data_IF_506999635036
#
_entry.id   IF_506999635036
#
_cell.length_a   1.000
_cell.length_b   1.000
_cell.length_c   1.000
_cell.angle_alpha   90.00
_cell.angle_beta   90.00
_cell.angle_gamma   90.00
#
_symmetry.space_group_name_H-M   'P 1'
#
loop_
_entity.id
_entity.type
_entity.pdbx_description
1 polymer ?
#
# COMPACT_ATOMS: atom_id res chain seq x y z
N UNK A 1 27.89 -3.24 -31.50
CA UNK A 1 27.03 -2.16 -30.95
C UNK A 1 28.26 -0.75 -31.24
N UNK A 2 27.51 0.23 -32.17
CA UNK A 2 28.52 1.25 -33.61
C UNK A 2 28.16 2.77 -32.96
N UNK A 3 27.21 2.79 -31.94
CA UNK A 3 27.16 4.13 -30.90
C UNK A 3 27.32 4.27 -29.55
N UNK A 4 28.41 5.14 -29.16
CA UNK A 4 28.74 5.22 -27.60
C UNK A 4 27.07 5.81 -27.03
N UNK A 5 26.51 6.66 -27.25
CA UNK A 5 24.96 6.99 -27.12
C UNK A 5 24.06 7.35 -27.80
N UNK A 6 22.57 6.87 -27.61
CA UNK A 6 21.36 6.68 -28.45
C UNK A 6 20.64 8.16 -27.97
N UNK A 7 20.11 8.94 -28.56
CA UNK A 7 19.18 9.55 -28.00
C UNK A 7 17.67 9.54 -28.65
N UNK A 8 16.48 8.67 -27.62
CA UNK A 8 15.16 8.32 -28.33
C UNK A 8 14.57 9.44 -28.00
N UNK A 9 13.63 9.95 -29.35
CA UNK A 9 13.07 11.11 -29.25
C UNK A 9 11.56 10.41 -29.80
N UNK A 10 10.86 10.16 -29.01
CA UNK A 10 9.59 9.79 -29.97
C UNK A 10 8.46 10.63 -29.64
N UNK A 11 7.45 10.84 -30.16
CA UNK A 11 6.07 11.58 -29.66
C UNK A 11 5.97 11.85 -28.17
N UNK A 12 5.41 12.80 -27.41
CA UNK A 12 5.04 13.23 -26.46
C UNK A 12 3.51 12.88 -26.24
N UNK A 13 3.11 11.92 -26.69
CA UNK A 13 1.71 11.25 -25.78
C UNK A 13 2.08 9.47 -25.35
N UNK A 14 0.71 9.05 -25.16
CA UNK A 14 0.98 7.68 -24.34
C UNK A 14 1.41 6.53 -25.02
N UNK A 15 1.09 6.73 -26.42
CA UNK A 15 1.74 5.65 -27.39
C UNK A 15 3.51 5.97 -27.12
N UNK A 16 4.10 6.96 -27.43
CA UNK A 16 5.21 6.74 -27.69
C UNK A 16 6.10 7.34 -26.17
N UNK A 17 5.57 7.76 -24.89
CA UNK A 17 5.61 7.25 -24.10
C UNK A 17 6.31 5.62 -23.61
N UNK A 18 4.92 4.84 -23.87
CA UNK A 18 5.09 3.20 -23.23
C UNK A 18 5.90 2.85 -24.67
N UNK A 19 6.21 3.13 -25.81
CA UNK A 19 7.34 2.79 -26.72
C UNK A 19 8.79 3.17 -26.25
N UNK A 20 9.22 4.14 -25.50
CA UNK A 20 10.39 4.62 -25.36
C UNK A 20 10.78 3.66 -24.15
N UNK A 21 9.68 3.42 -23.24
CA UNK A 21 10.00 2.34 -22.12
C UNK A 21 10.24 1.25 -22.57
N UNK A 22 9.75 0.75 -23.47
CA UNK A 22 9.47 -0.71 -24.03
C UNK A 22 11.22 -0.79 -24.32
N UNK A 23 11.63 0.26 -24.96
CA UNK A 23 12.90 -0.08 -26.22
C UNK A 23 14.27 0.39 -25.22
N UNK A 24 13.63 1.54 -24.26
CA UNK A 24 15.03 1.61 -23.14
C UNK A 24 15.70 0.65 -22.52
N UNK A 25 15.21 -0.11 -22.12
CA UNK A 25 16.04 -1.50 -21.38
C UNK A 25 16.41 -2.41 -22.44
N UNK A 26 16.33 -2.59 -23.54
CA UNK A 26 17.74 -2.96 -24.38
C UNK A 26 18.56 -2.59 -24.31
N UNK A 27 19.03 -1.04 -24.50
CA UNK A 27 20.43 -0.07 -24.46
C UNK A 27 20.96 -0.97 -22.68
N UNK A 28 22.48 -0.91 -22.97
CA UNK A 28 23.24 -1.20 -21.83
C UNK A 28 22.75 0.00 -21.01
N UNK A 29 23.53 0.10 -20.13
CA UNK A 29 23.10 1.37 -18.85
C UNK A 29 23.56 2.43 -19.06
N UNK A 30 22.98 3.20 -19.11
CA UNK A 30 23.36 4.89 -19.48
C UNK A 30 23.69 5.21 -20.92
N UNK A 31 23.63 4.35 -21.83
CA UNK A 31 24.18 4.69 -23.40
C UNK A 31 22.47 5.39 -24.00
N UNK A 32 21.16 5.04 -23.45
CA UNK A 32 20.32 5.67 -24.10
C UNK A 32 19.92 6.94 -23.17
N UNK A 33 19.65 7.84 -23.57
CA UNK A 33 19.02 9.36 -23.56
C UNK A 33 18.26 9.09 -23.96
N UNK A 34 16.64 10.22 -23.00
CA UNK A 34 15.54 10.54 -23.35
C UNK A 34 15.20 11.76 -23.77
N UNK A 35 15.25 11.87 -25.03
CA UNK A 35 14.62 13.93 -25.58
C UNK A 35 13.38 13.94 -25.46
N UNK A 36 12.44 14.46 -24.42
CA UNK A 36 11.23 15.16 -23.92
C UNK A 36 10.78 16.45 -25.08
N UNK A 37 9.91 16.34 -25.47
CA UNK A 37 9.21 17.49 -26.08
C UNK A 37 8.71 18.52 -25.82
N UNK A 38 8.09 19.76 -26.18
CA UNK A 38 7.54 19.90 -24.98
C UNK A 38 6.16 20.36 -25.56
N UNK A 39 6.07 20.13 -27.27
CA UNK A 39 4.71 19.69 -28.00
C UNK A 39 4.62 18.31 -27.72
N UNK A 40 3.80 17.82 -29.34
CA UNK A 40 3.93 16.40 -29.01
C UNK A 40 4.86 15.69 -30.14
N UNK A 41 5.08 16.88 -31.25
CA UNK A 41 6.07 15.77 -31.93
C UNK A 41 7.48 16.43 -32.43
N UNK A 42 8.23 16.25 -33.04
CA UNK A 42 8.96 16.95 -33.92
C UNK A 42 8.73 18.30 -35.18
N UNK A 43 7.64 17.57 -36.07
CA UNK A 43 6.74 18.40 -36.89
C UNK A 43 5.77 19.72 -35.93
N UNK A 44 5.35 18.65 -34.68
CA UNK A 44 5.12 20.62 -33.72
C UNK A 44 5.58 21.54 -33.96
N UNK A 45 7.05 21.09 -33.20
CA UNK A 45 7.75 21.91 -32.78
C UNK A 45 8.39 22.71 -34.04
N UNK A 46 8.99 22.14 -35.00
CA UNK A 46 9.05 22.78 -36.54
C UNK A 46 7.76 23.86 -37.13
N UNK A 47 6.27 23.44 -36.98
CA UNK A 47 5.39 24.35 -37.29
C UNK A 47 5.14 25.50 -36.55
N UNK A 48 5.46 25.23 -35.27
CA UNK A 48 5.43 26.45 -34.14
C UNK A 48 6.46 27.21 -34.06
N UNK A 49 7.84 27.30 -34.92
CA UNK A 49 8.57 27.45 -35.31
C UNK A 49 9.80 28.11 -34.15
N UNK A 50 10.18 26.64 -33.18
CA UNK A 50 10.47 25.83 -31.96
C UNK A 50 11.94 25.12 -32.40
N UNK A 51 12.82 25.32 -33.21
CA UNK A 51 14.07 24.68 -33.71
C UNK A 51 14.92 25.31 -32.87
N UNK A 52 14.85 25.93 -32.19
CA UNK A 52 15.91 26.50 -30.57
C UNK A 52 15.84 25.72 -30.18
N UNK A 53 14.41 25.20 -29.42
CA UNK A 53 13.95 24.60 -28.31
C UNK A 53 14.11 23.45 -28.67
N UNK A 54 13.51 22.47 -29.58
CA UNK A 54 14.01 21.09 -30.41
C UNK A 54 15.50 20.56 -30.53
N UNK A 55 16.69 21.82 -30.55
CA UNK A 55 18.38 21.55 -30.74
C UNK A 55 18.31 21.22 -29.32
N UNK A 56 17.76 21.90 -28.24
CA UNK A 56 18.06 22.59 -26.45
C UNK A 56 17.72 20.93 -26.38
N UNK A 57 16.34 20.50 -26.23
CA UNK A 57 15.87 19.12 -25.65
C UNK A 57 16.77 18.07 -25.77
N UNK A 58 17.07 18.26 -27.40
CA UNK A 58 18.06 17.36 -27.89
C UNK A 58 19.98 17.07 -26.92
N UNK A 59 20.15 17.78 -26.98
CA UNK A 59 21.58 18.03 -26.07
C UNK A 59 21.11 18.11 -24.77
N UNK A 60 19.92 18.39 -24.00
CA UNK A 60 19.76 18.73 -22.61
C UNK A 60 19.11 17.11 -22.35
N UNK A 61 18.83 15.90 -23.50
CA UNK A 61 18.85 14.65 -23.14
C UNK A 61 19.15 13.51 -22.22
N UNK A 62 18.50 13.32 -21.33
CA UNK A 62 18.79 12.83 -19.81
C UNK A 62 18.58 11.43 -19.58
N UNK A 63 19.51 10.69 -19.72
CA UNK A 63 19.91 9.68 -19.45
C UNK A 63 19.14 8.65 -18.91
N UNK A 64 18.60 7.31 -19.22
CA UNK A 64 17.14 6.55 -18.65
C UNK A 64 17.76 6.24 -17.81
N UNK A 65 17.26 6.36 -16.70
CA UNK A 65 16.82 5.92 -15.11
C UNK A 65 15.74 4.59 -14.93
N UNK A 66 15.87 3.64 -15.04
CA UNK A 66 15.12 2.21 -14.86
C UNK A 66 13.96 2.69 -13.61
N UNK A 67 12.58 2.69 -13.58
CA UNK A 67 11.90 3.16 -12.42
C UNK A 67 12.20 2.40 -11.43
N UNK A 68 12.30 3.74 -10.13
CA UNK A 68 12.25 3.11 -8.68
C UNK A 68 14.39 4.03 -8.48
N UNK A 69 14.92 4.28 -9.57
CA UNK A 69 16.18 4.78 -9.46
C UNK A 69 16.04 6.30 -9.62
N UNK A 70 16.53 6.80 -8.32
CA UNK A 70 16.55 7.90 -8.24
C UNK A 70 17.80 8.57 -7.76
N UNK A 71 18.20 9.94 -8.07
CA UNK A 71 19.25 10.58 -8.05
C UNK A 71 19.11 11.78 -6.84
N UNK A 72 20.07 11.68 -5.84
CA UNK A 72 19.66 13.16 -4.55
C UNK A 72 19.49 14.33 -5.14
N UNK A 73 20.34 14.28 -6.59
CA UNK A 73 20.04 15.45 -6.99
C UNK A 73 18.64 15.94 -7.94
N UNK A 74 17.82 14.64 -7.88
CA UNK A 74 16.58 15.32 -8.26
C UNK A 74 15.74 15.84 -7.21
N UNK A 75 14.83 16.94 -8.57
CA UNK A 75 14.06 17.61 -7.77
C UNK A 75 13.14 17.39 -6.44
N UNK A 76 12.43 16.38 -7.14
CA UNK A 76 11.50 15.44 -5.73
C UNK A 76 12.04 14.99 -4.67
N UNK A 77 13.20 14.66 -4.68
CA UNK A 77 14.06 13.88 -3.21
C UNK A 77 13.95 14.93 -2.32
N UNK A 78 13.96 16.15 -2.60
CA UNK A 78 14.02 16.88 -1.45
C UNK A 78 12.56 17.07 -0.89
N UNK A 79 11.75 17.13 -1.90
CA UNK A 79 10.62 17.23 -1.11
C UNK A 79 10.01 15.86 -0.24
N UNK A 80 10.45 14.68 -0.91
CA UNK A 80 9.92 13.23 -0.60
C UNK A 80 10.80 13.95 1.09
N UNK A 81 12.05 13.84 1.25
CA UNK A 81 12.35 13.86 2.85
C UNK A 81 11.83 14.79 3.74
N UNK A 82 11.15 16.29 2.83
CA UNK A 82 10.32 16.86 3.70
C UNK A 82 9.09 16.13 4.08
N UNK A 83 8.50 15.45 3.27
CA UNK A 83 7.01 15.14 3.50
C UNK A 83 7.56 13.92 4.81
N UNK A 84 8.54 13.44 4.83
CA UNK A 84 8.57 12.55 5.86
C UNK A 84 8.61 12.86 7.06
N UNK A 85 7.98 11.93 7.73
CA UNK A 85 7.38 12.83 9.42
C UNK A 85 6.04 13.00 9.77
N UNK A 86 5.59 13.72 7.83
CA UNK A 86 4.19 14.03 8.44
C UNK A 86 2.96 13.38 7.82
N UNK A 87 3.22 11.88 7.97
CA UNK A 87 2.29 11.29 7.14
C UNK A 87 1.87 10.53 9.09
N UNK A 88 0.16 10.85 8.41
CA UNK A 88 -0.34 10.54 9.54
C UNK A 88 -0.16 9.22 9.63
N UNK A 89 0.29 9.26 11.65
CA UNK A 89 0.10 8.04 12.21
C UNK A 89 -0.88 7.77 13.32
N UNK A 90 -1.27 6.32 12.98
CA UNK A 90 -2.58 5.87 13.83
C UNK A 90 -1.81 5.67 15.04
N UNK A 91 -2.39 5.70 16.13
CA UNK A 91 -2.13 5.01 17.60
C UNK A 91 -2.61 3.46 17.43
N UNK A 92 -1.46 3.22 18.50
CA UNK A 92 -1.66 1.32 18.77
C UNK A 92 -2.74 1.55 19.69
N UNK A 93 -3.43 0.92 20.12
CA UNK A 93 -4.19 0.70 21.02
C UNK A 93 -3.32 0.65 22.51
N UNK A 94 -4.34 1.55 23.43
CA UNK A 94 -3.78 2.11 24.99
C UNK A 94 -2.70 0.98 25.65
N UNK A 95 -3.33 -0.22 24.93
CA UNK A 95 -2.67 -1.77 25.90
C UNK A 95 -1.23 -1.93 25.48
N UNK A 96 -1.14 -1.36 24.12
CA UNK A 96 0.48 -1.42 23.45
C UNK A 96 1.14 -0.16 23.57
N UNK A 97 1.20 0.15 25.08
CA UNK A 97 1.24 1.96 24.94
C UNK A 97 3.20 2.20 24.55
N UNK A 98 3.89 0.68 25.43
CA UNK A 98 5.32 0.82 25.31
C UNK A 98 5.57 0.76 23.68
N UNK A 99 5.12 -0.12 23.08
CA UNK A 99 4.94 -0.70 21.71
C UNK A 99 4.83 0.80 21.11
N UNK A 100 3.68 1.39 21.09
CA UNK A 100 3.75 2.58 20.42
C UNK A 100 4.30 4.02 20.75
N UNK A 101 4.77 3.77 22.16
CA UNK A 101 6.31 4.83 21.99
C UNK A 101 7.58 4.27 20.92
N UNK A 102 7.46 3.23 21.01
CA UNK A 102 8.88 2.26 20.23
C UNK A 102 8.48 2.69 19.14
N UNK A 103 7.22 3.03 18.55
CA UNK A 103 6.79 3.09 17.08
C UNK A 103 6.80 4.37 16.55
N UNK A 104 7.01 5.50 17.58
CA UNK A 104 7.22 6.70 17.36
C UNK A 104 5.25 7.58 17.00
N UNK A 105 5.16 6.81 17.90
CA UNK A 105 3.19 7.11 18.20
C UNK A 105 2.33 6.12 17.37
N UNK A 106 2.72 5.49 16.78
CA UNK A 106 2.18 4.28 15.79
C UNK A 106 2.25 3.78 14.80
N UNK A 107 1.66 3.35 13.92
CA UNK A 107 1.68 2.75 12.26
C UNK A 107 1.66 4.05 11.51
N UNK A 108 2.22 4.16 10.62
CA UNK A 108 2.72 5.78 9.90
C UNK A 108 1.78 4.69 8.34
N UNK A 109 0.52 6.00 7.73
CA UNK A 109 0.04 5.35 6.87
C UNK A 109 1.18 5.26 5.50
N UNK A 110 0.55 4.12 4.71
CA UNK A 110 1.41 3.16 3.44
C UNK A 110 2.72 2.52 4.02
N UNK A 111 2.75 2.30 5.36
CA UNK A 111 3.65 1.20 6.16
C UNK A 111 2.80 -0.15 5.93
N UNK A 112 3.69 -1.36 5.43
CA UNK A 112 3.77 -2.44 5.75
C UNK A 112 4.33 -2.69 7.18
N UNK A 113 3.72 -3.29 8.43
CA UNK A 113 4.23 -3.39 9.68
C UNK A 113 3.85 -5.26 9.49
N UNK A 114 4.97 -6.23 9.98
CA UNK A 114 4.96 -7.25 10.16
C UNK A 114 5.32 -7.93 11.20
N UNK A 115 4.43 -8.43 12.02
CA UNK A 115 4.47 -9.80 13.33
C UNK A 115 5.01 -10.82 13.20
N UNK A 116 5.99 -10.93 13.83
CA UNK A 116 6.66 -12.01 13.68
C UNK A 116 6.96 -13.15 14.78
N UNK A 117 6.29 -14.11 15.20
CA UNK A 117 6.67 -15.01 16.49
C UNK A 117 6.66 -16.16 16.03
N UNK A 118 6.83 -17.77 17.14
CA UNK A 118 7.08 -18.99 16.68
C UNK A 118 5.56 -19.53 16.98
N UNK A 119 5.17 -20.50 16.70
CA UNK A 119 3.63 -21.82 16.92
C UNK A 119 3.56 -21.59 18.23
N UNK A 120 2.31 -21.30 18.36
CA UNK A 120 1.53 -21.77 20.08
C UNK A 120 2.10 -20.06 20.53
N UNK A 121 2.87 -19.01 20.17
CA UNK A 121 2.76 -18.10 20.83
C UNK A 121 1.94 -17.34 21.26
N UNK A 122 0.49 -16.92 20.81
CA UNK A 122 -0.17 -15.97 20.76
C UNK A 122 -0.02 -14.79 19.81
N UNK A 123 0.69 -15.43 18.96
CA UNK A 123 0.25 -14.00 17.41
C UNK A 123 -1.17 -14.03 17.13
N UNK A 124 -1.82 -14.71 16.57
CA UNK A 124 -3.13 -14.57 16.25
C UNK A 124 -4.40 -14.01 17.72
N UNK A 125 -3.68 -13.90 18.24
CA UNK A 125 -4.07 -13.36 19.54
C UNK A 125 -4.10 -12.01 20.03
N UNK A 126 -2.99 -11.80 19.96
CA UNK A 126 -2.71 -10.35 19.57
C UNK A 126 -2.70 -9.77 18.80
N UNK A 127 -3.37 -10.30 17.51
CA UNK A 127 -3.66 -9.62 16.46
C UNK A 127 -5.53 -9.47 16.20
N UNK A 128 -5.73 -10.21 17.02
CA UNK A 128 -7.19 -9.67 17.48
C UNK A 128 -7.61 -8.91 18.76
N UNK A 129 -6.76 -8.87 19.38
CA UNK A 129 -6.49 -7.59 20.77
C UNK A 129 -6.12 -6.31 19.56
N UNK A 130 -5.19 -6.25 18.91
CA UNK A 130 -4.46 -5.39 18.12
C UNK A 130 -5.93 -4.59 17.46
N UNK A 131 -6.81 -5.59 16.35
CA UNK A 131 -8.39 -5.19 15.58
C UNK A 131 -9.29 -4.27 16.53
N UNK A 132 -9.06 -5.46 17.86
CA UNK A 132 -9.97 -5.01 18.67
C UNK A 132 -9.68 -3.41 19.70
N UNK A 133 -8.83 -3.40 20.05
CA UNK A 133 -8.49 -1.80 20.07
C UNK A 133 -8.18 -1.04 19.24
N UNK A 134 -8.02 -1.14 18.09
CA UNK A 134 -8.14 -0.47 16.95
C UNK A 134 -9.55 0.26 16.46
N UNK A 135 -10.66 -0.71 17.18
CA UNK A 135 -12.07 -0.58 16.91
C UNK A 135 -12.42 0.13 17.80
N UNK A 136 -12.10 -0.34 19.08
CA UNK A 136 -12.88 0.68 20.61
C UNK A 136 -11.90 2.33 20.40
N UNK A 137 -10.67 2.52 19.88
CA UNK A 137 -10.07 3.93 19.98
C UNK A 137 -10.04 4.37 18.94
N UNK A 138 -10.21 4.10 17.18
CA UNK A 138 -9.85 4.92 16.38
C UNK A 138 -11.02 4.88 15.71
N UNK A 139 -11.17 6.18 15.06
CA UNK A 139 -12.72 6.39 14.06
C UNK A 139 -12.00 5.74 12.57
N UNK A 140 -10.69 4.61 12.61
CA UNK A 140 -10.43 4.30 11.39
C UNK A 140 -11.05 2.80 11.06
N UNK A 141 -11.57 2.83 9.30
CA UNK A 141 -11.94 1.50 9.10
C UNK A 141 -11.10 0.45 8.96
N UNK A 142 -11.11 -1.00 9.19
CA UNK A 142 -10.37 -2.14 9.65
C UNK A 142 -10.76 -3.06 8.78
N UNK A 143 -10.05 -3.30 7.39
CA UNK A 143 -9.91 -4.32 6.73
C UNK A 143 -9.36 -5.84 7.27
N UNK A 144 -10.03 -6.86 7.95
CA UNK A 144 -9.17 -8.34 8.43
C UNK A 144 -9.38 -9.21 7.21
N UNK A 145 -7.83 -10.04 6.90
CA UNK A 145 -7.96 -10.99 5.97
C UNK A 145 -7.19 -12.21 6.93
N UNK A 146 -8.26 -13.05 7.23
CA UNK A 146 -7.76 -14.47 7.63
C UNK A 146 -7.94 -15.39 6.89
N UNK A 147 -6.64 -16.05 6.21
CA UNK A 147 -6.92 -17.43 5.03
C UNK A 147 -6.81 -18.67 5.61
N UNK A 148 -6.52 -18.46 7.18
CA UNK A 148 -6.71 -19.79 7.66
C UNK A 148 -8.29 -20.11 8.66
N UNK A 149 -8.99 -18.92 9.22
CA UNK A 149 -9.86 -19.22 10.07
C UNK A 149 -11.35 -18.33 8.66
N UNK A 150 -12.13 -18.95 8.91
CA UNK A 150 -13.61 -18.88 8.82
C UNK A 150 -14.46 -17.44 9.02
N UNK A 151 -14.99 -16.73 8.60
CA UNK A 151 -15.92 -15.52 9.16
C UNK A 151 -16.62 -15.57 10.55
N UNK A 152 -16.64 -16.91 10.85
CA UNK A 152 -17.70 -17.47 11.91
C UNK A 152 -16.47 -17.48 13.11
N UNK A 153 -15.48 -18.19 13.04
CA UNK A 153 -14.55 -18.67 13.98
C UNK A 153 -13.60 -16.84 14.33
N UNK A 154 -13.61 -16.15 13.30
CA UNK A 154 -13.14 -14.78 13.06
C UNK A 154 -14.14 -14.04 14.06
N UNK A 155 -15.37 -14.07 13.62
CA UNK A 155 -16.38 -13.37 14.64
C UNK A 155 -16.07 -13.74 16.39
N UNK A 156 -16.44 -15.55 16.23
CA UNK A 156 -16.19 -15.72 18.12
C UNK A 156 -15.06 -15.34 18.69
N UNK A 157 -13.61 -15.45 17.54
CA UNK A 157 -12.71 -14.35 18.73
C UNK A 157 -12.70 -12.81 18.75
N UNK A 158 -12.98 -12.37 17.68
CA UNK A 158 -13.65 -11.02 17.94
C UNK A 158 -14.51 -10.67 19.08
N UNK A 159 -15.51 -11.36 19.56
CA UNK A 159 -16.52 -11.61 20.50
C UNK A 159 -15.69 -11.62 21.86
N UNK A 160 -15.32 -13.02 21.37
CA UNK A 160 -14.25 -13.06 22.73
C UNK A 160 -13.13 -12.43 23.25
N UNK A 161 -12.96 -11.51 22.53
CA UNK A 161 -12.12 -10.38 23.09
C UNK A 161 -12.29 -9.21 23.36
N UNK A 162 -13.94 -8.97 22.71
CA UNK A 162 -14.50 -7.90 23.42
C UNK A 162 -15.19 -7.82 24.50
N UNK A 163 -15.62 -9.29 24.84
CA UNK A 163 -16.66 -9.90 26.30
C UNK A 163 -15.41 -9.71 27.24
N UNK A 164 -13.83 -10.00 26.81
CA UNK A 164 -13.36 -10.55 27.80
C UNK A 164 -13.35 -12.05 28.49
N UNK A 165 -14.11 -12.58 27.35
CA UNK A 165 -14.08 -14.27 27.91
C UNK A 165 -13.71 -15.23 26.78
N UNK A 166 -13.03 -15.99 26.87
CA UNK A 166 -13.28 -16.68 25.35
C UNK A 166 -14.27 -17.81 25.36
N UNK A 167 -14.95 -17.35 24.54
CA UNK A 167 -16.36 -17.97 24.51
C UNK A 167 -15.83 -19.69 23.53
N UNK A 168 -15.22 -20.14 22.84
CA UNK A 168 -14.38 -21.09 22.92
C UNK A 168 -14.28 -22.55 23.84
N UNK A 169 -14.08 -21.59 25.30
CA UNK A 169 -13.81 -22.23 26.29
C UNK A 169 -14.78 -22.87 27.52
N UNK A 170 -16.35 -21.60 26.71
CA UNK A 170 -17.81 -21.78 27.21
C UNK A 170 -18.53 -23.30 27.00
N UNK A 171 -18.94 -23.72 27.56
CA UNK A 171 -20.08 -24.67 27.19
C UNK A 171 -21.44 -24.66 26.62
N UNK A 172 -21.71 -25.29 25.70
CA UNK A 172 -22.96 -24.62 24.39
C UNK A 172 -23.96 -24.31 25.47
N UNK A 173 -24.40 -25.42 26.51
CA UNK A 173 -25.43 -24.86 27.43
C UNK A 173 -25.41 -24.03 27.98
N UNK A 174 -24.22 -23.19 28.38
CA UNK A 174 -24.05 -21.96 29.19
C UNK A 174 -23.72 -21.24 28.78
N UNK A 175 -23.76 -20.87 26.84
CA UNK A 175 -23.52 -19.81 25.87
C UNK A 175 -24.94 -18.58 26.20
N UNK A 176 -24.50 -17.46 26.12
CA UNK A 176 -25.70 -16.41 26.51
C UNK A 176 -25.31 -16.02 24.68
N UNK A 177 -26.24 -16.65 23.83
CA UNK A 177 -26.35 -16.12 22.46
C UNK A 177 -26.95 -14.60 22.02
N UNK A 178 -28.03 -14.59 23.12
CA UNK A 178 -28.78 -13.22 23.13
C UNK A 178 -27.62 -11.80 23.63
N UNK A 179 -27.03 -12.52 24.16
CA UNK A 179 -25.75 -11.26 24.72
C UNK A 179 -24.36 -11.14 23.80
N UNK A 180 -24.26 -12.24 22.80
CA UNK A 180 -23.52 -12.21 21.90
C UNK A 180 -24.28 -11.52 20.87
N UNK A 181 -25.25 -12.27 20.36
CA UNK A 181 -26.11 -11.31 19.32
C UNK A 181 -25.51 -9.87 19.43
N UNK A 182 -26.54 -9.46 20.65
CA UNK A 182 -26.41 -7.75 21.31
C UNK A 182 -25.21 -7.06 20.69
N UNK A 183 -23.76 -7.86 21.23
CA UNK A 183 -22.53 -7.33 21.22
C UNK A 183 -22.11 -7.71 19.76
N UNK A 184 -22.36 -8.61 18.99
CA UNK A 184 -22.16 -8.30 17.67
C UNK A 184 -22.95 -7.30 16.92
N UNK A 185 -24.35 -7.29 17.14
CA UNK A 185 -25.21 -6.06 16.52
C UNK A 185 -24.02 -4.93 16.86
N UNK A 186 -23.43 -4.58 17.84
CA UNK A 186 -22.90 -2.82 18.14
C UNK A 186 -21.64 -2.86 17.21
N UNK A 187 -20.79 -4.03 17.08
CA UNK A 187 -19.68 -4.29 16.34
C UNK A 187 -20.48 -3.75 14.51
N UNK A 188 -20.84 -4.97 14.44
CA UNK A 188 -21.84 -4.37 13.06
C UNK A 188 -22.49 -3.19 13.05
N UNK A 189 -22.84 -2.26 13.60
CA UNK A 189 -23.90 -1.44 13.29
C UNK A 189 -22.67 -0.28 13.37
N UNK A 190 -21.38 -0.07 13.74
CA UNK A 190 -20.48 0.77 13.28
C UNK A 190 -19.68 0.84 12.10
N UNK A 191 -20.18 0.01 11.27
CA UNK A 191 -19.27 0.01 10.29
C UNK A 191 -18.31 0.39 9.73
N UNK A 192 -16.93 0.10 10.60
CA UNK A 192 -16.12 -0.59 10.93
C UNK A 192 -15.05 -1.23 10.43
N UNK A 193 -16.00 -2.31 10.93
CA UNK A 193 -14.97 -3.95 10.73
C UNK A 193 -15.36 -4.59 8.86
N UNK A 194 -14.88 -4.49 8.46
CA UNK A 194 -14.71 -5.36 6.90
C UNK A 194 -13.66 -6.78 7.09
N UNK A 195 -14.61 -7.89 7.09
CA UNK A 195 -13.53 -9.13 6.97
C UNK A 195 -13.80 -9.84 5.67
N UNK A 196 -12.59 -10.19 5.07
CA UNK A 196 -12.74 -10.95 3.76
C UNK A 196 -12.90 -12.50 4.24
N UNK A 197 -13.82 -13.12 3.82
CA UNK A 197 -14.39 -14.40 3.91
C UNK A 197 -13.87 -15.49 2.83
N UNK A 198 -12.47 -15.59 2.76
CA UNK A 198 -12.09 -16.73 2.01
C UNK A 198 -11.22 -17.31 2.75
N UNK A 199 -11.25 -18.59 2.61
CA UNK A 199 -10.52 -20.07 3.10
C UNK A 199 -9.67 -20.35 2.21
N UNK A 200 -8.20 -20.51 2.44
CA UNK A 200 -7.45 -21.39 1.62
C UNK A 200 -6.22 -20.63 0.43
N UNK A 201 -5.87 -21.36 -0.42
CA UNK A 201 -4.67 -20.32 -1.09
C UNK A 201 -5.72 -19.46 -1.55
N UNK A 202 -5.15 -17.90 -2.04
CA UNK A 202 -5.55 -17.10 -3.00
C UNK A 202 -4.29 -16.57 -3.50
N UNK A 203 -5.00 -16.33 -4.92
CA UNK A 203 -3.57 -15.47 -5.97
C UNK A 203 -3.15 -14.52 -5.32
N UNK A 204 -1.93 -13.70 -5.51
CA UNK A 204 -1.58 -12.54 -5.05
C UNK A 204 -2.23 -11.59 -5.42
N UNK A 205 -2.46 -11.42 -7.30
CA UNK A 205 -3.26 -10.74 -7.34
C UNK A 205 -4.69 -9.87 -7.05
N UNK A 206 -5.45 -11.67 -6.71
CA UNK A 206 -7.10 -11.30 -6.48
C UNK A 206 -7.01 -10.98 -5.16
N UNK A 207 -5.88 -11.23 -4.54
CA UNK A 207 -5.51 -10.65 -2.66
C UNK A 207 -5.49 -9.25 -2.91
N UNK A 208 -4.72 -9.14 -3.61
CA UNK A 208 -4.50 -7.17 -3.64
C UNK A 208 -5.70 -6.45 -4.06
N UNK A 209 -6.38 -7.43 -5.18
CA UNK A 209 -7.85 -6.31 -5.71
C UNK A 209 -8.54 -6.26 -4.41
N UNK A 210 -8.65 -7.33 -3.71
CA UNK A 210 -9.91 -7.49 -2.58
C UNK A 210 -9.08 -6.55 -1.37
N UNK A 211 -8.05 -6.50 -1.26
CA UNK A 211 -7.77 -5.46 -0.20
C UNK A 211 -7.62 -4.33 -0.92
N UNK A 212 -7.97 -3.69 -2.14
CA UNK A 212 -7.91 -2.75 -2.40
C UNK A 212 -9.36 -2.30 -2.15
N UNK A 213 -10.13 -2.77 -2.42
CA UNK A 213 -11.52 -2.28 -2.47
C UNK A 213 -11.75 -2.27 -1.15
N UNK A 214 -11.07 -3.20 0.47
CA UNK A 214 -11.34 -2.81 1.51
C UNK A 214 -10.93 -1.45 1.77
N UNK A 215 -9.53 -1.14 1.03
CA UNK A 215 -9.37 0.37 1.37
C UNK A 215 -10.04 1.54 0.77
N UNK A 216 -10.66 0.87 -0.20
CA UNK A 216 -11.12 2.46 -0.86
C UNK A 216 -12.81 2.21 -0.42
N UNK A 217 -13.31 1.21 -0.03
CA UNK A 217 -15.21 1.35 0.47
C UNK A 217 -15.20 2.05 1.94
#
# INVERSE_FOLDING_TARGET
>A
ETFDNVVICFDNDEAGIKAAQDVLPLFSPRKAKVCTLPLKDAGDMLKANKVREYTKCWWDAKAYKPEGVVSLGDSDVWDKFLKRGTEEVTPLPASFGSLNAMMNGGIAAGEVTVIGALTSIGKTTMVYNLVHGMYTESAKKIGCVFLEADVGETVEKLLSVYMGTNIADVPNENRDYNLYHEKYDEMAQSDKLHILDHQGALEADELFAKMQYLVKG
#
